data_IF_183997099899
#
_entry.id   IF_183997099899
#
_cell.length_a   1.000
_cell.length_b   1.000
_cell.length_c   1.000
_cell.angle_alpha   90.00
_cell.angle_beta   90.00
_cell.angle_gamma   90.00
#
_symmetry.space_group_name_H-M   'P 1'
#
loop_
_entity.id
_entity.type
_entity.pdbx_description
1 polymer ?
#
# COMPACT_ATOMS: atom_id res chain seq x y z
N UNK A 1 -2.08 5.58 -1.07
CA UNK A 1 -2.83 6.01 -2.24
C UNK A 1 -1.81 7.62 -2.33
N UNK A 2 -2.04 8.22 -3.65
CA UNK A 2 -1.01 9.08 -3.72
C UNK A 2 -2.35 10.21 -2.82
N UNK A 3 -2.21 11.03 -2.10
CA UNK A 3 -3.04 12.03 -1.58
C UNK A 3 -3.08 13.16 -2.37
N UNK A 4 -4.63 13.79 -3.00
CA UNK A 4 -4.38 14.75 -3.45
C UNK A 4 -3.85 16.10 -3.09
N UNK A 5 -4.84 16.30 -1.85
CA UNK A 5 -5.02 17.56 -0.89
C UNK A 5 -3.39 17.63 0.00
N UNK A 6 -2.48 16.32 0.14
CA UNK A 6 -1.53 16.53 0.65
C UNK A 6 0.31 16.08 -0.12
N UNK A 7 -0.14 15.88 -1.05
CA UNK A 7 0.84 15.15 -1.54
C UNK A 7 2.05 15.55 -1.79
N UNK A 8 2.15 17.07 -2.38
CA UNK A 8 3.07 17.78 -2.86
C UNK A 8 3.87 18.20 -1.56
N UNK A 9 2.94 18.51 -0.34
CA UNK A 9 3.66 19.00 0.81
C UNK A 9 4.44 17.75 1.37
N UNK A 10 3.63 16.14 1.58
CA UNK A 10 4.07 15.21 1.85
C UNK A 10 5.66 14.90 1.21
N UNK A 11 5.51 14.99 0.14
CA UNK A 11 6.91 14.67 -0.65
C UNK A 11 7.92 15.89 -0.61
N UNK A 12 7.59 17.05 -0.19
CA UNK A 12 8.81 17.96 0.26
C UNK A 12 9.15 17.80 1.22
N UNK A 13 8.02 17.40 2.70
CA UNK A 13 8.87 17.10 3.89
C UNK A 13 9.95 15.75 3.73
N UNK A 14 9.12 14.64 3.30
CA UNK A 14 9.90 13.85 2.83
C UNK A 14 11.69 14.12 2.77
N UNK A 15 11.49 14.87 1.35
CA UNK A 15 13.23 15.40 0.41
C UNK A 15 13.66 15.98 2.08
N UNK A 16 13.18 17.18 2.59
CA UNK A 16 13.76 17.86 3.57
C UNK A 16 14.36 16.83 4.80
N UNK A 17 13.26 16.24 5.44
CA UNK A 17 13.92 15.19 6.14
C UNK A 17 14.90 13.95 5.82
N UNK A 18 15.13 14.08 4.65
CA UNK A 18 16.35 12.72 3.83
C UNK A 18 15.02 11.57 4.13
N UNK A 19 14.33 11.59 4.03
CA UNK A 19 13.29 9.99 3.99
C UNK A 19 12.79 9.74 2.47
N UNK A 20 13.34 8.74 1.72
CA UNK A 20 12.69 7.82 0.77
C UNK A 20 11.42 6.88 0.65
N UNK A 21 10.36 7.26 -0.04
CA UNK A 21 9.07 6.69 -0.50
C UNK A 21 9.24 5.64 -1.70
N UNK A 22 9.66 4.56 -1.25
CA UNK A 22 10.32 3.37 -1.70
C UNK A 22 9.37 2.34 -2.35
N UNK A 23 7.83 2.50 -2.30
CA UNK A 23 6.92 2.16 -2.57
C UNK A 23 5.38 1.22 -2.29
N UNK A 24 4.46 1.26 -2.67
CA UNK A 24 3.15 0.56 -1.72
C UNK A 24 2.63 -0.49 -2.90
N UNK A 25 1.77 -1.09 -1.81
CA UNK A 25 0.61 -1.98 -2.29
C UNK A 25 -0.04 -1.72 -4.19
N UNK A 26 -0.40 -0.64 -4.39
CA UNK A 26 -0.67 -0.64 -5.57
C UNK A 26 0.23 0.28 -7.10
N UNK A 27 1.70 0.13 -6.21
CA UNK A 27 2.68 0.42 -7.37
C UNK A 27 3.33 -1.27 -8.05
N UNK A 28 2.56 -1.89 -8.01
CA UNK A 28 3.02 -3.46 -8.70
C UNK A 28 2.01 -3.86 -9.29
N UNK A 29 2.51 -4.45 -11.02
CA UNK A 29 1.44 -5.35 -11.49
C UNK A 29 2.09 -7.00 -11.12
N UNK A 30 1.06 -7.64 -11.47
CA UNK A 30 1.37 -9.02 -11.08
C UNK A 30 1.69 -10.04 -12.66
N UNK A 31 2.47 -9.70 -13.23
CA UNK A 31 2.59 -10.62 -14.40
C UNK A 31 3.77 -11.76 -13.54
N UNK A 32 3.62 -12.64 -14.31
CA UNK A 32 4.03 -13.96 -13.90
C UNK A 32 5.75 -13.79 -14.06
N UNK A 33 6.11 -13.32 -14.72
CA UNK A 33 7.42 -12.77 -14.53
C UNK A 33 8.12 -11.51 -14.49
N UNK A 34 7.11 -11.37 -13.13
CA UNK A 34 7.68 -10.67 -11.82
C UNK A 34 8.33 -11.25 -10.81
N UNK A 35 9.70 -10.52 -10.48
CA UNK A 35 10.16 -11.31 -9.42
C UNK A 35 9.76 -11.86 -8.00
N UNK A 36 9.11 -10.73 -7.64
CA UNK A 36 8.02 -10.60 -6.68
C UNK A 36 7.00 -11.54 -6.80
N UNK A 37 6.48 -12.38 -7.53
CA UNK A 37 5.49 -13.22 -7.80
C UNK A 37 6.02 -14.59 -7.55
N UNK A 38 7.21 -14.57 -7.69
CA UNK A 38 7.87 -16.21 -7.55
C UNK A 38 7.58 -16.60 -6.12
N UNK A 39 7.42 -18.20 -6.06
CA UNK A 39 6.72 -18.93 -4.45
C UNK A 39 5.26 -18.26 -4.23
N UNK A 40 4.83 -17.77 -5.28
CA UNK A 40 3.64 -17.22 -4.57
C UNK A 40 2.37 -17.46 -5.46
N UNK A 41 2.11 -18.92 -5.54
CA UNK A 41 1.45 -19.65 -6.81
C UNK A 41 -0.40 -18.78 -6.54
N UNK A 42 -0.73 -18.60 -7.66
CA UNK A 42 -2.17 -18.09 -8.11
C UNK A 42 -2.01 -16.76 -7.60
N UNK A 43 -0.89 -15.98 -7.74
CA UNK A 43 -0.96 -14.55 -7.72
C UNK A 43 -0.68 -13.50 -8.59
N UNK A 44 -0.20 -14.07 -9.88
CA UNK A 44 -0.15 -13.80 -10.83
C UNK A 44 -0.80 -14.09 -12.32
N UNK A 45 -1.07 -13.02 -13.35
CA UNK A 45 -1.54 -13.14 -14.26
C UNK A 45 -0.47 -13.34 -15.68
N UNK A 46 -1.25 -14.30 -17.00
CA UNK A 46 -0.31 -14.62 -17.89
C UNK A 46 -1.20 -14.48 -19.23
N UNK A 47 -0.52 -13.43 -20.14
CA UNK A 47 -0.95 -13.04 -21.24
C UNK A 47 -0.73 -14.20 -22.35
N UNK A 48 -2.16 -14.28 -23.46
CA UNK A 48 -2.30 -15.68 -23.99
C UNK A 48 -3.40 -15.04 -24.93
N UNK A 49 -2.27 -14.94 -26.37
CA UNK A 49 -2.92 -14.07 -27.51
C UNK A 49 -3.09 -15.38 -28.60
N UNK A 50 -3.29 -16.55 -28.03
CA UNK A 50 -3.42 -18.17 -29.24
C UNK A 50 -4.67 -17.22 -29.60
N UNK A 51 -5.68 -17.68 -29.21
CA UNK A 51 -7.43 -17.34 -29.73
C UNK A 51 -7.88 -16.62 -28.97
N UNK A 52 -9.24 -16.21 -29.25
CA UNK A 52 -10.28 -14.98 -29.21
C UNK A 52 -10.54 -15.30 -27.56
N UNK A 53 -10.96 -16.78 -26.97
CA UNK A 53 -11.27 -17.40 -25.95
C UNK A 53 -10.03 -16.90 -25.12
N UNK A 54 -8.82 -17.22 -25.16
CA UNK A 54 -7.47 -17.38 -24.17
C UNK A 54 -6.93 -15.99 -24.58
N UNK A 55 -7.77 -14.78 -25.08
CA UNK A 55 -7.71 -13.93 -24.69
C UNK A 55 -8.58 -12.77 -24.07
N UNK A 56 -9.79 -13.68 -24.20
CA UNK A 56 -11.05 -13.42 -22.90
C UNK A 56 -10.40 -13.27 -21.39
N UNK A 57 -9.72 -14.82 -21.57
CA UNK A 57 -9.55 -15.41 -20.55
C UNK A 57 -8.26 -14.61 -19.88
N UNK A 58 -7.23 -14.38 -20.81
CA UNK A 58 -6.28 -12.88 -19.93
C UNK A 58 -6.70 -11.84 -19.59
N UNK A 59 -8.10 -11.48 -20.26
CA UNK A 59 -8.14 -10.11 -19.79
C UNK A 59 -9.09 -10.47 -18.43
N UNK A 60 -9.66 -10.97 -18.33
CA UNK A 60 -10.34 -11.67 -16.63
C UNK A 60 -9.52 -11.62 -16.02
N UNK A 61 -8.04 -12.26 -16.38
CA UNK A 61 -6.87 -12.98 -15.04
C UNK A 61 -6.39 -11.90 -14.97
N UNK A 62 -5.63 -10.84 -15.93
CA UNK A 62 -5.68 -9.50 -15.50
C UNK A 62 -6.26 -8.60 -14.44
N UNK A 63 -7.92 -8.36 -14.78
CA UNK A 63 -8.29 -7.55 -14.40
C UNK A 63 -8.80 -7.84 -12.70
N UNK A 64 -8.93 -9.42 -12.45
CA UNK A 64 -8.34 -10.00 -11.27
C UNK A 64 -7.58 -10.04 -10.45
N UNK A 65 -6.26 -9.06 -11.00
CA UNK A 65 -4.92 -9.50 -10.03
C UNK A 65 -4.65 -7.82 -10.44
N UNK A 66 -5.09 -6.78 -10.90
CA UNK A 66 -4.85 -5.42 -10.44
C UNK A 66 -4.28 -5.37 -9.30
N UNK A 67 -3.90 -4.70 -8.59
CA UNK A 67 -3.56 -4.62 -7.27
C UNK A 67 -4.66 -4.38 -6.11
N UNK A 68 -5.41 -3.38 -6.68
CA UNK A 68 -6.53 -2.81 -5.62
C UNK A 68 -7.49 -4.33 -5.58
N UNK A 69 -7.63 -4.81 -6.66
CA UNK A 69 -8.67 -6.31 -7.00
C UNK A 69 -7.96 -7.38 -6.15
N UNK A 70 -6.87 -7.53 -6.32
CA UNK A 70 -5.89 -8.48 -5.86
C UNK A 70 -5.49 -8.57 -4.01
N UNK A 71 -5.06 -7.45 -3.66
CA UNK A 71 -4.74 -7.52 -2.66
C UNK A 71 -5.94 -7.07 -1.39
N UNK A 72 -6.91 -6.56 -1.12
CA UNK A 72 -7.85 -5.74 -0.69
C UNK A 72 -9.58 -6.33 -0.72
N UNK A 73 -9.42 -7.49 -1.66
CA UNK A 73 -10.86 -8.30 -2.13
C UNK A 73 -11.62 -8.96 -0.91
N UNK A 74 -10.79 -8.73 0.14
CA UNK A 74 -11.45 -9.90 1.06
C UNK A 74 -10.60 -9.72 2.30
N UNK A 75 -10.86 -11.05 3.76
CA UNK A 75 -10.11 -10.68 4.68
C UNK A 75 -8.82 -10.18 4.38
N UNK A 76 -8.49 -9.24 5.49
CA UNK A 76 -7.18 -8.70 5.17
C UNK A 76 -5.94 -8.90 5.08
N UNK A 77 -5.87 -10.29 6.32
CA UNK A 77 -5.15 -11.47 6.30
C UNK A 77 -5.14 -13.13 6.16
N UNK A 78 -5.93 -13.07 5.01
CA UNK A 78 -6.30 -13.96 4.36
C UNK A 78 -5.10 -14.42 3.31
N UNK A 79 -4.76 -15.59 3.02
CA UNK A 79 -3.49 -15.82 1.94
C UNK A 79 -3.37 -14.98 1.08
N UNK A 80 -2.51 -14.07 0.22
CA UNK A 80 -2.24 -13.13 -0.80
C UNK A 80 -2.87 -12.05 -0.93
N UNK A 81 -3.49 -11.60 0.82
CA UNK A 81 -4.00 -10.02 0.36
C UNK A 81 -3.48 -9.03 0.96
N UNK A 82 -3.68 -8.22 1.55
CA UNK A 82 -3.03 -6.96 2.30
C UNK A 82 -2.25 -7.01 2.89
N UNK A 83 -2.33 -7.97 4.31
CA UNK A 83 -1.07 -8.59 5.10
C UNK A 83 -0.11 -8.57 4.79
N UNK A 84 -0.19 -9.89 3.90
CA UNK A 84 0.73 -10.92 3.21
C UNK A 84 1.48 -9.81 1.74
N UNK A 85 1.00 -8.92 1.62
CA UNK A 85 1.35 -8.31 0.44
C UNK A 85 2.67 -7.07 1.15
N UNK A 86 2.08 -6.69 2.38
CA UNK A 86 2.53 -5.54 3.03
C UNK A 86 3.43 -5.86 3.71
N UNK A 87 3.92 -7.13 4.24
CA UNK A 87 4.69 -7.37 5.10
C UNK A 87 5.95 -8.24 3.78
N UNK A 88 5.64 -8.62 2.65
CA UNK A 88 6.65 -9.08 1.70
C UNK A 88 7.00 -7.61 0.84
N UNK A 89 6.73 -6.93 1.02
CA UNK A 89 7.04 -5.59 0.20
C UNK A 89 7.63 -4.55 1.19
N UNK A 90 7.52 -4.60 2.63
CA UNK A 90 8.76 -4.09 3.67
C UNK A 90 9.59 -4.94 4.08
N UNK A 91 9.98 -6.25 3.89
CA UNK A 91 10.78 -7.19 3.46
C UNK A 91 11.54 -6.72 2.32
N UNK A 92 11.10 -6.60 1.29
CA UNK A 92 11.85 -6.52 -0.18
C UNK A 92 12.59 -4.95 -0.10
N UNK A 93 12.00 -4.05 0.44
CA UNK A 93 12.44 -2.83 0.50
C UNK A 93 13.23 -2.44 1.94
N UNK A 94 13.22 -3.48 2.38
CA UNK A 94 14.02 -3.27 3.55
C UNK A 94 13.54 -2.07 4.52
N UNK A 95 12.14 -1.68 4.40
CA UNK A 95 11.23 -0.81 5.16
C UNK A 95 11.61 -0.55 6.53
N UNK A 96 11.90 0.62 7.04
CA UNK A 96 11.65 1.25 8.75
C UNK A 96 10.78 1.36 8.92
N UNK A 97 9.69 1.86 7.97
CA UNK A 97 8.35 2.03 8.65
C UNK A 97 7.48 1.38 7.57
N UNK A 98 6.42 1.73 7.82
CA UNK A 98 4.93 1.54 6.83
C UNK A 98 3.78 2.92 7.19
N UNK A 99 3.38 3.61 6.15
CA UNK A 99 3.04 4.35 5.98
C UNK A 99 1.56 4.42 5.25
N UNK A 100 0.36 4.47 6.30
CA UNK A 100 -1.02 4.09 5.63
C UNK A 100 -1.71 5.96 5.11
N UNK A 101 -1.45 6.07 3.90
CA UNK A 101 -1.90 7.08 3.23
C UNK A 101 -3.25 6.92 2.45
N UNK A 102 -4.46 7.22 2.94
CA UNK A 102 -5.61 6.43 2.43
C UNK A 102 -7.35 7.15 2.72
N UNK A 103 -7.93 7.99 1.86
CA UNK A 103 -9.05 8.56 2.28
C UNK A 103 -10.34 8.00 3.43
N UNK A 104 -10.54 8.79 4.37
CA UNK A 104 -11.79 7.57 5.69
C UNK A 104 -12.67 7.44 4.62
N UNK A 105 -12.80 7.67 3.33
CA UNK A 105 -14.06 7.53 2.77
C UNK A 105 -14.11 6.04 2.07
N UNK A 106 -13.01 5.60 1.87
CA UNK A 106 -12.29 4.13 1.56
C UNK A 106 -12.76 3.25 3.13
N UNK A 107 -14.17 2.81 2.79
CA UNK A 107 -14.52 1.92 4.02
C UNK A 107 -13.90 0.57 3.88
N UNK A 108 -13.40 0.30 2.87
CA UNK A 108 -12.93 -1.53 2.74
C UNK A 108 -11.49 -1.47 3.51
N UNK A 109 -10.86 -0.58 3.02
CA UNK A 109 -9.49 -0.36 3.73
C UNK A 109 -9.62 0.43 5.51
N UNK A 110 -10.38 1.41 5.61
CA UNK A 110 -10.67 1.72 6.72
C UNK A 110 -10.87 0.97 7.79
N UNK A 111 -12.15 0.48 7.41
CA UNK A 111 -12.76 -0.82 8.91
C UNK A 111 -11.46 -1.65 9.00
N UNK A 112 -10.17 -1.90 8.30
CA UNK A 112 -9.24 -2.49 8.54
C UNK A 112 -7.86 -2.39 8.80
N UNK A 113 -7.74 -0.86 9.28
CA UNK A 113 -6.57 -0.27 9.27
C UNK A 113 -5.92 -0.24 10.34
N UNK A 114 -6.73 -0.14 11.32
CA UNK A 114 -6.43 -0.21 12.56
C UNK A 114 -5.27 -2.04 12.90
N UNK A 115 -6.49 -3.29 12.86
CA UNK A 115 -5.73 -4.50 12.79
C UNK A 115 -4.96 -4.57 11.79
N UNK A 116 -4.75 -3.94 10.40
CA UNK A 116 -3.21 -3.64 9.71
C UNK A 116 -1.65 -3.05 10.71
N UNK A 117 -2.38 -2.10 11.39
CA UNK A 117 -1.02 -1.47 11.92
C UNK A 117 -0.74 -2.36 12.92
N UNK A 118 -1.67 -2.80 13.86
CA UNK A 118 -1.79 -3.92 15.24
C UNK A 118 -0.57 -4.90 14.36
N UNK A 119 -0.77 -5.88 13.24
CA UNK A 119 -0.35 -6.52 13.25
C UNK A 119 1.33 -6.66 12.04
N UNK A 120 1.15 -5.35 11.14
CA UNK A 120 2.57 -4.66 10.98
C UNK A 120 3.66 -4.43 12.13
N UNK A 121 3.04 -3.84 13.04
CA UNK A 121 3.58 -3.42 14.21
C UNK A 121 3.89 -4.85 15.05
N UNK A 122 3.37 -5.49 15.55
CA UNK A 122 3.73 -7.06 15.80
C UNK A 122 4.89 -8.01 14.73
N UNK A 123 5.27 -7.35 13.57
CA UNK A 123 5.88 -7.84 12.98
C UNK A 123 7.30 -6.97 12.50
N UNK A 124 7.47 -5.90 13.20
CA UNK A 124 8.22 -4.76 13.46
C UNK A 124 8.46 -4.20 12.97
N UNK A 125 7.66 -3.57 12.01
CA UNK A 125 7.12 -2.85 11.47
C UNK A 125 6.13 -1.10 11.76
N UNK A 126 7.20 -0.34 12.81
CA UNK A 126 6.18 1.22 12.86
C UNK A 126 5.25 1.33 11.29
N UNK A 127 3.84 1.66 12.12
CA UNK A 127 3.18 1.89 11.19
C UNK A 127 2.46 3.41 11.56
N UNK A 128 2.20 4.31 10.52
CA UNK A 128 1.81 5.41 10.59
C UNK A 128 0.11 5.61 10.17
N UNK A 129 -0.99 6.28 10.46
CA UNK A 129 -1.96 6.17 10.20
C UNK A 129 -2.21 7.80 9.69
N UNK A 130 -2.23 8.16 8.55
CA UNK A 130 -2.90 9.60 8.19
C UNK A 130 -4.71 9.53 8.07
N UNK A 131 -4.88 10.64 8.68
CA UNK A 131 -6.56 10.77 9.09
C UNK A 131 -6.85 12.14 7.69
N UNK A 132 -5.94 12.49 7.09
CA UNK A 132 -6.34 13.14 5.82
C UNK A 132 -6.84 12.30 4.88
N UNK A 133 -7.72 13.06 3.94
CA UNK A 133 -8.11 12.42 3.34
C UNK A 133 -7.94 13.07 1.60
N UNK A 134 -7.27 12.39 0.52
CA UNK A 134 -7.25 12.21 -0.63
C UNK A 134 -8.13 13.64 -1.42
N UNK A 135 -8.90 13.72 -0.92
CA UNK A 135 -10.23 14.35 -2.03
C UNK A 135 -10.87 16.06 -0.87
N UNK A 136 -10.54 15.34 0.26
CA UNK A 136 -11.04 16.75 0.86
C UNK A 136 -10.30 17.41 2.20
N UNK A 137 -9.50 18.63 1.53
CA UNK A 137 -8.72 18.98 3.00
C UNK A 137 -9.43 19.33 4.18
N UNK A 138 -10.44 19.43 4.70
CA UNK A 138 -11.20 19.80 5.43
C UNK A 138 -10.88 18.84 6.78
N UNK A 139 -10.42 17.48 5.98
CA UNK A 139 -10.63 16.59 7.10
C UNK A 139 -9.30 16.68 8.10
N UNK A 140 -8.52 17.01 7.39
CA UNK A 140 -6.92 17.16 8.58
C UNK A 140 -6.16 18.18 7.75
N UNK A 141 -5.69 19.16 8.11
CA UNK A 141 -4.98 20.04 7.37
C UNK A 141 -3.27 19.50 7.14
N UNK A 142 -2.57 19.97 6.77
CA UNK A 142 -1.20 19.43 6.14
C UNK A 142 -0.47 19.69 7.52
N UNK A 143 -0.25 21.01 8.05
CA UNK A 143 0.62 21.37 9.68
C UNK A 143 0.57 20.25 10.45
N UNK A 144 -1.22 20.10 10.55
CA UNK A 144 -1.34 18.73 11.11
C UNK A 144 -1.06 17.09 11.01
N UNK A 145 -1.22 16.91 9.52
CA UNK A 145 -0.29 15.70 8.97
C UNK A 145 1.09 16.00 9.61
N UNK A 146 2.07 17.15 9.40
CA UNK A 146 2.92 17.12 9.46
C UNK A 146 3.50 17.14 10.71
N UNK A 147 3.12 17.71 11.46
CA UNK A 147 3.21 17.15 13.29
C UNK A 147 2.89 15.69 13.96
N UNK A 148 1.83 15.40 13.47
CA UNK A 148 2.31 14.24 13.88
C UNK A 148 3.25 13.27 13.25
N UNK A 149 3.10 13.14 11.66
CA UNK A 149 4.12 12.54 10.92
C UNK A 149 5.91 13.07 11.63
N UNK A 150 6.29 14.21 12.25
CA UNK A 150 7.04 14.16 12.72
C UNK A 150 7.38 13.52 14.07
N UNK A 151 6.06 13.94 15.14
CA UNK A 151 6.32 12.88 16.21
C UNK A 151 6.32 11.57 15.87
N UNK A 152 5.64 10.68 14.99
CA UNK A 152 5.49 9.37 14.60
C UNK A 152 7.18 9.13 14.67
N UNK A 153 8.00 9.65 13.67
CA UNK A 153 9.29 9.75 13.26
C UNK A 153 10.72 9.86 14.31
N UNK A 154 10.09 10.99 14.93
CA UNK A 154 11.25 11.32 16.20
C UNK A 154 10.65 10.29 17.50
N UNK A 155 9.88 9.76 18.05
CA UNK A 155 9.17 8.78 18.85
C UNK A 155 9.74 7.28 18.51
N UNK A 156 9.81 6.90 17.26
CA UNK A 156 10.28 5.65 16.31
C UNK A 156 12.08 5.96 16.61
N UNK A 157 12.39 6.85 16.71
CA UNK A 157 13.95 7.12 16.14
C UNK A 157 14.39 6.80 14.79
N UNK A 158 13.39 7.35 14.41
CA UNK A 158 13.63 7.18 12.60
C UNK A 158 13.71 8.91 11.88
N UNK A 159 14.39 9.79 12.90
CA UNK A 159 14.24 11.32 13.02
C UNK A 159 15.27 11.78 14.12
#
# INVERSE_FOLDING_TARGET
IDNYSHCISMYRWFEKKGISHIGNILSRTFTESAPYTTGIPGTAYRIDTTNLNTMIDSLADINARMPMTRTIRGAYDAPNMWLEDSLSLAKIYSADACLYFGTPGCRNTWSNIKLMARDLETFGYPTFISYGDSFDSRVETWETSEMRLEEFYKIRGLL
#
